data_IF_468379207662
#
_entry.id   IF_468379207662
#
_cell.length_a   1.000
_cell.length_b   1.000
_cell.length_c   1.000
_cell.angle_alpha   90.00
_cell.angle_beta   90.00
_cell.angle_gamma   90.00
#
_symmetry.space_group_name_H-M   'P 1'
#
loop_
_entity.id
_entity.type
_entity.pdbx_description
1 polymer ?
#
# COMPACT_ATOMS: atom_id res chain seq x y z
N UNK A 1 93.97 7.11 -22.87
CA UNK A 1 93.74 5.86 -21.82
C UNK A 1 92.18 6.46 -21.58
N UNK A 2 91.05 5.91 -22.10
CA UNK A 2 89.66 6.39 -21.60
C UNK A 2 88.74 5.45 -20.85
N UNK A 3 88.69 5.77 -19.62
CA UNK A 3 87.78 4.74 -18.91
C UNK A 3 86.30 5.12 -19.36
N UNK A 4 85.90 3.67 -19.59
CA UNK A 4 84.70 3.11 -19.65
C UNK A 4 83.61 2.99 -18.46
N UNK A 5 82.98 4.31 -18.28
CA UNK A 5 81.95 4.24 -16.96
C UNK A 5 80.91 3.03 -17.67
N UNK A 6 80.42 2.07 -16.27
CA UNK A 6 79.24 1.45 -16.86
C UNK A 6 78.03 1.99 -15.82
N UNK A 7 77.07 1.99 -16.60
CA UNK A 7 75.92 2.15 -15.84
C UNK A 7 74.85 1.03 -15.74
N UNK A 8 74.43 0.62 -14.28
CA UNK A 8 73.74 -0.08 -14.14
C UNK A 8 72.35 0.14 -14.35
N UNK A 9 71.32 -0.11 -14.82
CA UNK A 9 69.98 0.35 -14.88
C UNK A 9 69.27 -0.94 -14.05
N UNK A 10 68.71 0.11 -13.06
CA UNK A 10 67.97 -0.89 -11.51
C UNK A 10 66.70 -0.75 -12.45
N UNK A 11 65.92 -1.66 -12.78
CA UNK A 11 64.78 -1.67 -12.50
C UNK A 11 63.74 -1.93 -11.51
N UNK A 12 63.36 -1.19 -10.67
CA UNK A 12 62.59 -0.82 -9.92
C UNK A 12 61.11 -2.11 -10.25
N UNK A 13 60.64 -2.74 -9.79
CA UNK A 13 59.78 -3.41 -10.11
C UNK A 13 58.55 -2.89 -8.91
N UNK A 14 58.05 -2.29 -9.45
CA UNK A 14 56.48 -2.19 -8.56
C UNK A 14 55.22 -3.01 -8.33
N UNK A 15 55.13 -3.16 -7.15
CA UNK A 15 54.16 -4.29 -6.79
C UNK A 15 52.43 -3.49 -7.24
N UNK A 16 52.05 -4.75 -8.13
CA UNK A 16 50.63 -4.59 -8.48
C UNK A 16 49.83 -4.51 -7.04
N UNK A 17 49.57 -3.81 -7.08
CA UNK A 17 48.27 -3.74 -5.98
C UNK A 17 46.84 -4.09 -7.00
N UNK A 18 46.48 -5.39 -6.40
CA UNK A 18 45.08 -5.87 -6.39
C UNK A 18 44.35 -4.99 -5.89
N UNK A 19 43.58 -4.24 -6.50
CA UNK A 19 41.84 -3.53 -6.14
C UNK A 19 41.19 -4.68 -5.99
N UNK A 20 41.27 -4.83 -4.77
CA UNK A 20 40.03 -6.22 -3.86
C UNK A 20 39.02 -5.71 -4.43
N UNK A 21 37.98 -5.92 -5.39
CA UNK A 21 36.34 -5.14 -5.51
C UNK A 21 35.79 -4.99 -4.20
N UNK A 22 35.33 -3.58 -3.89
CA UNK A 22 34.54 -3.62 -2.34
C UNK A 22 33.22 -4.34 -3.30
N UNK A 23 32.36 -4.95 -2.65
CA UNK A 23 31.07 -5.42 -3.37
C UNK A 23 30.11 -4.52 -2.99
N UNK A 24 29.72 -3.70 -4.14
CA UNK A 24 28.91 -2.80 -4.40
C UNK A 24 27.73 -3.21 -3.21
N UNK A 25 27.29 -2.13 -2.55
CA UNK A 25 26.48 -2.08 -1.19
C UNK A 25 24.94 -1.77 -2.18
N UNK A 26 24.47 -2.94 -3.04
CA UNK A 26 23.08 -2.50 -3.27
C UNK A 26 22.20 -1.98 -2.17
N UNK A 27 22.32 -0.92 -2.03
CA UNK A 27 21.02 -0.11 -1.59
C UNK A 27 19.59 0.08 -2.14
N UNK A 28 18.91 -0.96 -1.60
CA UNK A 28 17.56 -1.29 -2.33
C UNK A 28 16.76 0.10 -2.64
N UNK A 29 17.10 0.17 -3.66
CA UNK A 29 16.18 1.51 -4.80
C UNK A 29 14.89 2.19 -3.97
N UNK A 30 14.95 2.64 -3.28
CA UNK A 30 13.88 4.00 -2.50
C UNK A 30 12.77 3.86 -3.49
N UNK A 31 11.41 3.26 -3.46
CA UNK A 31 10.19 3.00 -3.66
C UNK A 31 9.92 4.31 -4.43
N UNK A 32 9.54 4.45 -6.09
CA UNK A 32 9.38 5.39 -6.39
C UNK A 32 7.39 5.39 -6.19
N UNK A 33 7.14 6.78 -6.52
CA UNK A 33 5.64 6.54 -6.43
C UNK A 33 4.88 6.32 -8.16
N UNK A 34 4.15 5.97 -7.65
CA UNK A 34 3.42 4.91 -9.08
C UNK A 34 2.00 5.82 -9.42
N UNK A 35 1.79 6.44 -10.09
CA UNK A 35 0.68 6.80 -11.27
C UNK A 35 -0.15 5.53 -11.20
N UNK A 36 -0.60 5.78 -11.07
CA UNK A 36 -2.23 4.77 -11.32
C UNK A 36 -2.36 5.29 -12.62
N UNK A 37 -3.08 4.14 -13.51
CA UNK A 37 -3.63 4.66 -14.72
C UNK A 37 -5.12 5.22 -14.12
N UNK A 38 -5.93 5.83 -15.23
CA UNK A 38 -7.28 6.35 -15.35
C UNK A 38 -8.35 5.16 -14.91
N UNK A 39 -8.72 4.77 -13.74
CA UNK A 39 -9.65 4.33 -13.64
C UNK A 39 -10.61 3.71 -14.58
N UNK A 40 -10.97 2.61 -14.47
CA UNK A 40 -12.27 2.17 -15.75
C UNK A 40 -13.50 1.90 -14.55
N UNK A 41 -14.77 2.86 -14.84
CA UNK A 41 -15.97 2.70 -14.36
C UNK A 41 -16.88 1.84 -14.83
N UNK A 42 -16.71 1.58 -15.85
CA UNK A 42 -17.93 0.13 -16.37
C UNK A 42 -16.98 -0.69 -16.63
N UNK A 43 -17.96 -2.29 -16.56
CA UNK A 43 -17.50 -3.59 -16.74
C UNK A 43 -18.11 -4.24 -15.28
N UNK A 44 -17.22 -5.55 -15.46
CA UNK A 44 -17.43 -6.46 -14.45
C UNK A 44 -18.93 -7.10 -14.73
N UNK A 45 -19.40 -7.86 -13.14
CA UNK A 45 -20.70 -7.86 -12.90
C UNK A 45 -21.61 -7.14 -12.29
N UNK A 46 -22.39 -7.57 -12.73
CA UNK A 46 -23.65 -6.56 -11.95
C UNK A 46 -23.69 -6.43 -10.74
N UNK A 47 -23.96 -5.63 -9.50
CA UNK A 47 -24.40 -5.11 -8.51
C UNK A 47 -24.64 -6.10 -7.98
N UNK A 48 -25.95 -6.99 -8.16
CA UNK A 48 -26.30 -8.02 -7.76
C UNK A 48 -25.57 -9.69 -8.07
N UNK A 49 -25.51 -9.72 -8.49
CA UNK A 49 -24.28 -10.73 -9.03
C UNK A 49 -23.02 -11.02 -8.40
N UNK A 50 -22.42 -9.83 -8.29
CA UNK A 50 -21.50 -9.72 -7.17
C UNK A 50 -22.01 -9.84 -5.86
N UNK A 51 -22.89 -9.55 -5.74
CA UNK A 51 -23.63 -9.58 -3.81
C UNK A 51 -23.82 -11.45 -4.29
N UNK A 52 -24.47 -11.88 -4.89
CA UNK A 52 -24.66 -13.12 -4.65
C UNK A 52 -23.20 -14.15 -5.03
N UNK A 53 -22.47 -13.67 -5.59
CA UNK A 53 -21.27 -14.38 -5.32
C UNK A 53 -20.02 -14.13 -4.53
N UNK A 54 -20.24 -12.98 -4.18
CA UNK A 54 -19.02 -12.38 -2.76
C UNK A 54 -18.83 -13.68 -1.85
N UNK A 55 -17.49 -14.25 -1.87
CA UNK A 55 -17.32 -14.89 -0.71
C UNK A 55 -15.69 -14.35 -0.28
N UNK A 56 -15.58 -15.21 0.93
CA UNK A 56 -14.41 -15.01 1.38
C UNK A 56 -12.88 -16.07 0.97
N UNK A 57 -12.25 -15.58 0.13
CA UNK A 57 -11.38 -16.84 -0.54
C UNK A 57 -9.92 -16.19 -0.47
N UNK A 58 -9.60 -17.58 0.60
CA UNK A 58 -8.60 -17.61 1.25
C UNK A 58 -6.98 -17.68 0.68
N UNK A 59 -7.43 -18.85 -0.66
CA UNK A 59 -6.21 -19.36 -1.74
C UNK A 59 -6.05 -18.29 -2.57
N UNK A 60 -4.93 -17.44 -2.67
CA UNK A 60 -4.85 -16.33 -3.31
C UNK A 60 -3.65 -16.75 -3.95
N UNK A 61 -3.28 -16.60 -5.35
CA UNK A 61 -2.03 -17.09 -6.45
C UNK A 61 -1.02 -15.71 -6.08
N UNK A 62 0.28 -15.84 -5.95
CA UNK A 62 0.75 -15.01 -6.14
C UNK A 62 1.01 -13.89 -7.32
N UNK A 63 0.99 -14.38 -8.31
CA UNK A 63 0.57 -13.61 -9.47
C UNK A 63 0.42 -12.39 -9.59
N UNK A 64 0.63 -11.38 -10.19
CA UNK A 64 0.56 -9.91 -9.79
C UNK A 64 -0.73 -9.62 -10.57
N UNK A 65 -1.55 -8.43 -9.96
CA UNK A 65 -2.30 -7.85 -10.67
C UNK A 65 -1.72 -6.82 -11.56
N UNK A 66 -2.36 -6.64 -12.70
CA UNK A 66 -1.89 -5.92 -13.41
C UNK A 66 -2.46 -4.44 -13.10
N UNK A 67 -1.64 -3.25 -13.52
CA UNK A 67 -1.34 -1.86 -13.44
C UNK A 67 -3.00 -1.36 -12.95
N UNK A 68 -4.18 -1.43 -14.27
CA UNK A 68 -5.19 -1.41 -14.19
C UNK A 68 -6.13 -1.64 -13.32
N UNK A 69 -5.90 -3.34 -13.29
CA UNK A 69 -7.06 -4.05 -12.33
C UNK A 69 -7.07 -3.10 -10.45
N UNK A 70 -5.23 -2.85 -10.59
CA UNK A 70 -4.68 -1.90 -9.21
C UNK A 70 -5.14 -0.80 -9.25
N UNK A 71 -5.48 -0.13 -10.27
CA UNK A 71 -5.97 1.01 -10.42
C UNK A 71 -7.29 1.12 -9.88
N UNK A 72 -8.15 0.12 -10.58
CA UNK A 72 -9.79 0.14 -10.74
C UNK A 72 -9.59 -0.47 -9.67
N UNK A 73 -9.20 -1.34 -8.55
CA UNK A 73 -9.12 -2.01 -6.99
C UNK A 73 -9.51 -0.99 -6.07
N UNK A 74 -8.48 0.51 -6.55
CA UNK A 74 -7.99 1.21 -5.35
C UNK A 74 -9.34 2.42 -5.47
N UNK A 75 -9.28 2.76 -6.68
CA UNK A 75 -10.53 3.76 -7.41
C UNK A 75 -12.34 3.16 -5.98
N UNK A 76 -12.47 1.75 -6.62
CA UNK A 76 -13.35 1.21 -5.98
C UNK A 76 -13.81 0.77 -4.54
N UNK A 77 -12.97 0.96 -4.38
CA UNK A 77 -12.14 0.81 -2.19
C UNK A 77 -12.44 2.28 -1.86
N UNK A 78 -11.83 3.54 -2.46
CA UNK A 78 -11.94 4.20 -1.68
C UNK A 78 -11.82 5.53 -2.44
N UNK A 79 -11.70 5.15 -4.20
CA UNK A 79 -11.71 6.32 -4.57
C UNK A 79 -12.48 7.38 -5.02
N UNK A 80 -12.04 8.50 -5.42
CA UNK A 80 -12.97 9.78 -5.55
C UNK A 80 -14.33 9.57 -7.01
N UNK A 81 -15.28 9.35 -6.31
CA UNK A 81 -16.50 9.60 -7.14
C UNK A 81 -16.85 10.96 -7.77
N UNK A 82 -17.09 11.93 -6.81
CA UNK A 82 -17.61 13.10 -7.13
C UNK A 82 -16.42 14.47 -6.49
N UNK A 83 -16.21 15.28 -7.48
CA UNK A 83 -15.29 16.21 -7.04
C UNK A 83 -15.18 17.39 -6.21
N UNK A 84 -16.83 17.34 -5.80
CA UNK A 84 -17.63 18.08 -4.74
C UNK A 84 -18.15 17.19 -3.50
N UNK A 85 -17.60 17.75 -2.63
CA UNK A 85 -18.36 16.76 -1.07
C UNK A 85 -18.52 17.71 0.01
N UNK A 86 -18.86 17.24 1.27
CA UNK A 86 -19.37 18.09 2.57
C UNK A 86 -17.70 18.50 2.64
N UNK A 87 -17.86 19.52 3.03
CA UNK A 87 -16.54 20.20 3.66
C UNK A 87 -15.54 20.20 3.21
N UNK A 88 -15.33 20.61 2.13
CA UNK A 88 -14.60 21.07 0.50
C UNK A 88 -13.53 19.51 0.57
N UNK A 89 -14.21 18.46 0.61
CA UNK A 89 -13.41 17.49 0.44
C UNK A 89 -14.11 16.83 -0.93
N UNK A 90 -13.51 16.27 -1.39
CA UNK A 90 -14.50 15.28 -2.89
C UNK A 90 -14.88 14.28 -2.11
N UNK A 91 -15.88 13.72 -2.89
CA UNK A 91 -17.02 12.60 -2.32
C UNK A 91 -16.09 11.20 -2.61
N UNK A 92 -16.22 10.32 -1.83
CA UNK A 92 -15.44 9.15 -2.05
C UNK A 92 -16.34 7.67 -2.53
N UNK A 93 -16.18 6.70 -2.89
CA UNK A 93 -16.90 5.35 -3.19
C UNK A 93 -17.33 4.96 -1.77
N UNK A 94 -16.50 5.08 -0.69
CA UNK A 94 -17.09 4.79 0.71
C UNK A 94 -17.83 5.71 1.60
N UNK A 95 -18.46 5.98 2.23
CA UNK A 95 -18.99 6.20 2.85
C UNK A 95 -18.16 6.88 4.49
N UNK A 96 -17.91 7.95 4.84
CA UNK A 96 -17.41 8.43 6.31
C UNK A 96 -17.98 9.08 6.97
N UNK A 97 -18.12 9.22 8.47
CA UNK A 97 -19.05 10.24 9.16
C UNK A 97 -18.53 12.15 9.03
N UNK A 98 -19.88 12.52 8.38
CA UNK A 98 -19.11 13.81 7.98
C UNK A 98 -18.02 13.72 7.21
N UNK A 99 -17.82 13.18 6.25
CA UNK A 99 -17.35 13.29 5.37
C UNK A 99 -15.59 13.45 5.82
N UNK A 100 -14.81 12.48 7.02
CA UNK A 100 -14.38 12.90 7.73
C UNK A 100 -12.72 11.85 7.19
N UNK A 101 -13.07 11.28 6.39
CA UNK A 101 -12.15 10.24 5.78
C UNK A 101 -11.02 9.70 6.25
N UNK A 102 -11.45 9.21 7.41
CA UNK A 102 -10.47 9.13 8.57
C UNK A 102 -9.75 7.78 8.17
N UNK A 103 -9.92 7.12 7.08
CA UNK A 103 -9.40 5.85 6.93
C UNK A 103 -8.52 6.20 6.03
N UNK A 104 -7.19 5.64 5.57
CA UNK A 104 -6.12 5.58 5.27
C UNK A 104 -5.73 4.08 4.57
N UNK A 105 -5.51 3.97 3.22
CA UNK A 105 -5.65 2.86 2.50
C UNK A 105 -3.72 2.57 2.46
N UNK A 106 -3.06 2.15 3.20
CA UNK A 106 -1.50 1.34 3.04
C UNK A 106 -1.73 0.40 2.18
N UNK A 107 -1.17 0.34 0.95
CA UNK A 107 -0.81 -0.80 -0.28
C UNK A 107 0.45 -1.51 0.23
N UNK A 108 0.45 -2.61 0.37
CA UNK A 108 1.69 -3.40 0.43
C UNK A 108 1.74 -4.36 -0.77
N UNK A 109 3.02 -4.12 -1.43
CA UNK A 109 3.42 -4.66 -3.00
C UNK A 109 4.67 -5.09 -2.91
N UNK A 110 5.09 -6.34 -3.67
CA UNK A 110 6.59 -6.89 -3.22
C UNK A 110 7.80 -6.22 -2.68
N UNK A 111 8.02 -4.93 -4.12
CA UNK A 111 8.60 -3.62 -3.30
C UNK A 111 8.73 -3.04 -2.37
N UNK A 112 7.15 -2.61 -1.66
CA UNK A 112 6.99 -1.46 -0.80
C UNK A 112 5.43 -1.17 -0.05
N UNK A 113 5.65 -1.03 0.51
CA UNK A 113 4.21 -0.09 1.08
C UNK A 113 3.78 1.46 0.86
N UNK A 114 2.69 1.38 0.24
CA UNK A 114 2.66 2.94 -0.49
C UNK A 114 1.45 3.43 0.20
N UNK A 115 1.37 4.09 0.48
CA UNK A 115 -0.06 5.18 0.51
C UNK A 115 -0.49 5.78 -0.75
N UNK A 116 -2.38 4.98 -0.39
CA UNK A 116 -3.00 5.64 -1.71
C UNK A 116 -3.55 7.00 -1.77
N UNK A 117 -2.97 7.84 -2.34
CA UNK A 117 -3.42 9.15 -2.30
C UNK A 117 -4.68 9.14 -3.21
N UNK A 118 -6.18 9.35 -3.33
CA UNK A 118 -7.18 9.08 -3.91
C UNK A 118 -7.63 10.44 -4.97
N UNK A 119 -6.87 11.85 -4.49
CA UNK A 119 -7.40 12.66 -5.16
C UNK A 119 -6.02 12.64 -6.51
N UNK A 120 -4.88 12.66 -6.21
CA UNK A 120 -4.18 12.43 -7.90
C UNK A 120 -4.13 10.83 -8.39
N UNK A 121 -4.77 9.85 -7.84
CA UNK A 121 -4.96 8.63 -8.18
C UNK A 121 -3.48 7.57 -8.09
N UNK A 122 -3.13 8.21 -6.70
CA UNK A 122 -1.08 7.25 -7.42
C UNK A 122 -1.16 6.60 -5.97
N UNK A 123 -0.45 5.92 -5.53
CA UNK A 123 0.33 5.40 -4.87
C UNK A 123 1.65 6.02 -4.55
N UNK A 124 2.18 6.71 -3.14
CA UNK A 124 3.00 7.29 -2.72
C UNK A 124 3.75 6.52 -1.75
N UNK A 125 5.27 6.31 -1.90
CA UNK A 125 6.21 5.78 -1.12
C UNK A 125 5.97 5.75 0.29
N UNK A 126 6.10 4.90 1.18
CA UNK A 126 6.38 5.14 2.42
C UNK A 126 7.75 4.34 3.11
N UNK A 127 7.33 2.75 2.50
CA UNK A 127 8.62 2.33 2.96
C UNK A 127 9.34 1.21 1.74
N UNK A 128 10.53 0.91 1.74
CA UNK A 128 10.78 0.18 0.33
C UNK A 128 10.60 -1.25 1.60
N UNK A 129 10.69 -2.34 0.56
CA UNK A 129 10.91 -3.77 1.20
C UNK A 129 9.57 -4.61 1.25
N UNK A 130 9.69 -6.17 1.40
CA UNK A 130 8.35 -6.59 1.16
C UNK A 130 7.55 -6.91 2.63
N UNK A 131 6.57 -6.45 3.02
CA UNK A 131 5.90 -6.16 4.28
C UNK A 131 4.72 -6.57 3.93
N UNK A 132 4.15 -7.68 3.08
CA UNK A 132 3.04 -7.90 2.71
C UNK A 132 2.89 -9.32 3.35
N UNK A 133 4.03 -9.85 4.78
CA UNK A 133 3.70 -10.97 5.97
C UNK A 133 3.39 -10.40 7.01
N UNK A 134 2.99 -9.07 6.71
CA UNK A 134 2.54 -8.08 7.98
C UNK A 134 1.10 -8.45 7.89
N UNK A 135 0.78 -8.09 6.97
CA UNK A 135 -1.05 -8.70 6.34
C UNK A 135 -1.22 -10.05 7.16
N UNK A 136 -0.32 -10.98 6.90
CA UNK A 136 -1.31 -12.38 7.96
C UNK A 136 0.34 -13.57 7.09
N UNK A 137 -0.27 -14.14 7.44
CA UNK A 137 0.68 -15.78 7.18
C UNK A 137 -0.14 -16.42 5.98
N UNK A 138 0.92 -17.41 5.28
CA UNK A 138 0.56 -18.36 4.41
C UNK A 138 0.07 -17.27 3.04
N UNK A 139 -0.72 -17.96 2.29
CA UNK A 139 -1.15 -16.92 0.90
C UNK A 139 -1.27 -15.24 1.25
N UNK A 140 -1.68 -14.87 2.17
CA UNK A 140 -1.65 -13.44 2.88
C UNK A 140 -0.08 -12.68 2.86
N UNK A 141 0.52 -13.67 3.27
CA UNK A 141 2.13 -13.28 3.31
C UNK A 141 2.46 -12.74 1.59
N UNK A 142 1.94 -13.49 0.37
CA UNK A 142 2.62 -13.36 -0.62
C UNK A 142 1.69 -13.26 -1.98
N UNK A 143 0.54 -13.15 -1.21
CA UNK A 143 -0.61 -12.62 -2.71
C UNK A 143 0.47 -11.11 -2.86
N UNK A 144 -0.37 -10.89 -4.25
CA UNK A 144 0.25 -9.52 -5.07
C UNK A 144 -0.07 -8.11 -4.38
N UNK A 145 -1.22 -8.12 -3.66
CA UNK A 145 -1.88 -6.64 -2.86
C UNK A 145 -2.50 -7.00 -1.20
N UNK A 146 -2.10 -6.35 -0.61
CA UNK A 146 -2.67 -6.56 0.92
C UNK A 146 -2.68 -4.99 1.16
N UNK A 147 -3.72 -4.62 1.19
CA UNK A 147 -4.48 -3.23 1.50
C UNK A 147 -4.59 -3.52 3.31
N UNK A 148 -4.43 -2.40 4.22
CA UNK A 148 -3.89 -2.00 5.39
C UNK A 148 -4.80 -1.11 5.58
N UNK A 149 -6.09 -1.41 6.35
CA UNK A 149 -6.75 -0.14 6.93
C UNK A 149 -5.98 0.61 8.17
N UNK A 150 -5.82 1.98 8.19
CA UNK A 150 -5.33 2.71 8.58
C UNK A 150 -5.72 4.02 9.27
N UNK A 151 -6.49 4.04 10.50
CA UNK A 151 -7.37 5.18 11.00
C UNK A 151 -6.58 6.33 11.62
N UNK A 152 -6.45 7.27 11.19
CA UNK A 152 -6.10 9.04 11.52
C UNK A 152 -7.30 9.65 12.35
N UNK A 153 -7.03 9.66 13.63
CA UNK A 153 -7.73 10.02 14.39
C UNK A 153 -7.93 11.57 14.54
N UNK A 154 -6.77 11.85 13.78
CA UNK A 154 -6.31 13.63 13.95
C UNK A 154 -7.38 13.96 12.62
N UNK A 155 -8.08 13.08 11.93
CA UNK A 155 -9.24 13.75 10.76
C UNK A 155 -10.41 14.23 11.38
N UNK A 156 -10.52 13.49 12.94
CA UNK A 156 -11.72 14.42 13.27
C UNK A 156 -11.59 15.41 14.15
N UNK A 157 -10.73 15.94 13.98
CA UNK A 157 -10.30 17.33 14.68
C UNK A 157 -10.57 18.48 13.74
N UNK A 158 -11.28 19.36 13.79
CA UNK A 158 -11.79 20.41 12.97
C UNK A 158 -11.21 21.89 13.58
N UNK A 159 -10.25 21.82 12.90
CA UNK A 159 -9.41 23.35 13.53
C UNK A 159 -10.25 24.79 13.92
N UNK A 160 -10.66 25.35 14.42
CA UNK A 160 -11.43 26.12 15.32
C UNK A 160 -12.96 25.92 14.91
N UNK A 161 -13.28 24.55 14.93
CA UNK A 161 -14.74 23.87 15.28
C UNK A 161 -14.68 23.05 16.10
N UNK A 162 -14.51 23.40 17.32
CA UNK A 162 -14.86 22.25 18.33
C UNK A 162 -15.92 21.42 18.22
N UNK A 163 -16.66 22.06 18.41
CA UNK A 163 -18.54 21.63 18.16
C UNK A 163 -19.10 20.89 17.20
N UNK A 164 -18.22 20.81 16.18
CA UNK A 164 -17.86 19.82 14.97
C UNK A 164 -17.14 18.83 15.13
N UNK A 165 -16.12 18.53 15.90
CA UNK A 165 -14.98 17.78 16.05
C UNK A 165 -15.56 16.48 16.45
N UNK A 166 -15.47 15.52 16.28
CA UNK A 166 -15.87 14.14 17.12
C UNK A 166 -14.49 14.04 18.03
N UNK A 167 -14.90 14.43 19.57
CA UNK A 167 -13.85 14.71 20.33
C UNK A 167 -14.12 12.78 21.21
N UNK A 168 -15.05 12.52 21.56
CA UNK A 168 -15.40 11.20 22.08
C UNK A 168 -15.14 9.79 21.62
N UNK A 169 -13.57 9.08 21.78
CA UNK A 169 -13.32 7.92 21.70
C UNK A 169 -14.23 6.57 21.14
N UNK A 170 -15.56 6.59 21.73
CA UNK A 170 -16.51 5.39 21.49
C UNK A 170 -16.85 5.91 20.27
N UNK A 171 -17.38 7.14 19.91
CA UNK A 171 -17.80 7.65 18.92
C UNK A 171 -17.27 7.08 17.88
N UNK A 172 -15.46 8.09 17.89
CA UNK A 172 -14.42 7.91 17.09
C UNK A 172 -14.42 6.65 16.59
N UNK A 173 -14.43 5.56 17.82
CA UNK A 173 -14.05 4.04 17.49
C UNK A 173 -15.51 3.24 16.47
N UNK A 174 -16.27 3.42 17.04
CA UNK A 174 -18.04 3.50 15.96
C UNK A 174 -17.45 3.49 14.48
N UNK A 175 -16.90 4.71 14.16
CA UNK A 175 -16.95 5.39 12.92
C UNK A 175 -15.71 4.56 12.28
N UNK A 176 -14.90 4.54 12.57
CA UNK A 176 -14.24 4.23 11.77
C UNK A 176 -13.82 2.96 11.50
N UNK A 177 -14.47 1.79 12.33
CA UNK A 177 -14.76 0.28 12.28
C UNK A 177 -16.16 0.27 11.38
N UNK A 178 -17.05 1.46 11.47
CA UNK A 178 -17.97 1.39 9.82
C UNK A 178 -17.30 1.47 8.74
N UNK A 179 -16.66 3.10 8.88
CA UNK A 179 -15.79 3.37 7.49
C UNK A 179 -15.37 1.91 7.00
N UNK A 180 -14.36 1.44 7.78
CA UNK A 180 -13.47 0.61 7.10
C UNK A 180 -14.50 -0.76 6.62
N UNK A 181 -15.33 -1.12 7.19
CA UNK A 181 -16.44 -2.14 6.95
C UNK A 181 -16.83 -1.94 5.71
N UNK A 182 -17.57 -0.59 5.45
CA UNK A 182 -18.29 -0.08 3.88
C UNK A 182 -17.04 0.14 3.16
N UNK A 183 -15.71 0.44 3.28
CA UNK A 183 -14.36 0.46 1.94
C UNK A 183 -13.88 -1.10 1.96
N UNK A 184 -13.75 -2.13 2.92
CA UNK A 184 -13.81 -3.39 2.70
C UNK A 184 -14.86 -4.10 1.85
N UNK A 185 -16.21 -3.64 2.46
CA UNK A 185 -17.43 -4.89 1.49
C UNK A 185 -17.23 -4.10 -0.42
N UNK A 186 -16.46 -2.57 -0.19
CA UNK A 186 -16.06 -2.17 -1.51
C UNK A 186 -15.29 -3.10 -2.69
N UNK A 187 -13.90 -3.57 -1.61
CA UNK A 187 -13.26 -4.56 -1.98
C UNK A 187 -13.63 -5.83 -2.28
N UNK A 188 -14.37 -6.40 -1.25
CA UNK A 188 -14.90 -7.69 -1.95
C UNK A 188 -16.09 -7.46 -3.41
N UNK A 189 -16.78 -6.55 -3.34
CA UNK A 189 -17.86 -6.82 -4.28
C UNK A 189 -16.76 -6.66 -5.69
N UNK A 190 -16.10 -5.86 -5.99
CA UNK A 190 -15.08 -5.18 -6.51
C UNK A 190 -14.48 -6.63 -7.26
N UNK A 191 -13.72 -7.36 -6.36
CA UNK A 191 -13.08 -8.45 -6.23
C UNK A 191 -14.26 -9.80 -7.23
N UNK A 192 -15.67 -9.92 -6.47
CA UNK A 192 -16.14 -10.85 -7.00
C UNK A 192 -16.78 -10.11 -7.92
N UNK A 193 -16.96 -9.04 -8.78
CA UNK A 193 -17.19 -8.71 -10.23
C UNK A 193 -16.31 -8.96 -11.25
N UNK A 194 -14.99 -9.06 -10.60
CA UNK A 194 -13.88 -9.20 -11.46
C UNK A 194 -13.08 -10.77 -11.47
N UNK A 195 -13.54 -11.80 -11.09
CA UNK A 195 -13.41 -13.07 -10.61
C UNK A 195 -12.29 -12.98 -9.61
N UNK A 196 -12.14 -11.95 -8.65
CA UNK A 196 -10.75 -12.09 -7.98
C UNK A 196 -10.83 -12.96 -6.59
N UNK A 197 -10.30 -13.67 -5.82
CA UNK A 197 -9.97 -13.58 -4.61
C UNK A 197 -9.58 -12.53 -3.91
N UNK A 198 -10.36 -12.23 -2.31
CA UNK A 198 -10.33 -11.26 -1.50
C UNK A 198 -10.77 -11.90 0.10
N UNK A 199 -10.19 -11.47 0.77
CA UNK A 199 -9.93 -11.75 2.10
C UNK A 199 -9.23 -10.76 3.42
N UNK A 200 -10.74 -10.45 3.97
CA UNK A 200 -10.41 -9.12 4.47
C UNK A 200 -10.06 -10.01 6.21
N UNK A 201 -9.20 -9.72 7.04
CA UNK A 201 -8.68 -10.40 7.86
C UNK A 201 -7.86 -9.41 9.01
N UNK A 202 -7.34 -10.14 10.57
CA UNK A 202 -6.93 -8.86 11.59
C UNK A 202 -5.64 -9.23 10.40
N UNK A 203 -4.41 -8.29 10.67
CA UNK A 203 -2.90 -7.98 10.64
C UNK A 203 -1.75 -8.01 11.57
N UNK A 204 -1.16 -7.52 11.93
CA UNK A 204 0.46 -7.35 12.73
C UNK A 204 -0.03 -6.07 13.07
N UNK A 205 -0.76 -6.14 14.21
CA UNK A 205 -0.87 -4.76 15.14
C UNK A 205 0.31 -4.06 15.93
N UNK A 206 1.03 -4.97 15.89
CA UNK A 206 2.40 -4.08 17.03
C UNK A 206 3.72 -4.34 16.34
N UNK A 207 4.33 -4.68 14.96
CA UNK A 207 5.23 -3.99 14.40
C UNK A 207 4.58 -3.06 13.00
N UNK A 208 3.64 -3.39 12.73
CA UNK A 208 3.38 -2.48 11.92
C UNK A 208 3.03 -0.91 11.86
N UNK A 209 2.87 -0.18 12.38
CA UNK A 209 3.11 1.18 13.05
C UNK A 209 4.46 2.01 12.67
N UNK A 210 5.53 0.58 13.36
CA UNK A 210 6.79 1.54 13.07
C UNK A 210 7.49 1.15 11.75
N UNK A 211 6.88 -0.42 11.40
CA UNK A 211 7.37 -0.30 10.01
C UNK A 211 6.38 0.23 9.35
N UNK A 212 5.67 1.10 8.83
CA UNK A 212 5.13 1.63 8.12
C UNK A 212 5.35 3.21 8.50
N UNK A 213 6.21 3.53 9.39
CA UNK A 213 6.37 4.62 9.47
C UNK A 213 4.67 5.70 10.43
N UNK A 214 3.71 5.09 10.80
CA UNK A 214 2.30 5.85 11.36
C UNK A 214 2.80 6.73 12.65
N UNK A 215 2.13 7.92 12.62
CA UNK A 215 2.02 8.89 13.36
C UNK A 215 1.24 8.42 14.63
N UNK A 216 1.61 9.01 15.52
CA UNK A 216 0.83 8.49 17.40
C UNK A 216 -0.71 8.56 17.10
N UNK A 217 -1.06 9.21 16.13
CA UNK A 217 -2.61 9.31 15.57
C UNK A 217 -3.05 8.13 14.93
N UNK A 218 -2.11 7.74 14.38
CA UNK A 218 -2.48 6.92 13.26
C UNK A 218 -2.73 5.18 13.84
N UNK A 219 -3.97 4.42 13.73
CA UNK A 219 -3.76 2.97 14.19
C UNK A 219 -4.23 1.43 13.41
N UNK A 220 -3.53 0.93 12.86
CA UNK A 220 -3.41 -0.43 12.19
C UNK A 220 -4.85 -0.77 12.55
N UNK A 221 -5.93 -0.93 11.95
CA UNK A 221 -7.29 -1.73 11.99
C UNK A 221 -7.07 -3.16 11.42
N UNK A 222 -7.15 -3.47 10.18
CA UNK A 222 -7.53 -4.58 9.92
C UNK A 222 -6.21 -4.78 8.54
N UNK A 223 -6.32 -5.82 7.85
CA UNK A 223 -5.79 -6.26 6.20
C UNK A 223 -7.06 -6.91 5.55
N UNK A 224 -6.49 -6.78 4.47
CA UNK A 224 -7.35 -7.26 3.15
C UNK A 224 -6.73 -7.49 2.02
N UNK A 225 -6.45 -8.71 1.92
CA UNK A 225 -5.38 -9.68 0.94
C UNK A 225 -6.58 -9.69 -0.27
N UNK A 226 -5.51 -9.57 -1.61
CA UNK A 226 -6.55 -9.13 -3.38
C UNK A 226 -5.31 -10.13 -3.87
N UNK A 227 -5.81 -10.71 -4.67
CA UNK A 227 -5.28 -11.19 -6.18
C UNK A 227 -6.16 -12.61 -6.72
N UNK A 228 -5.53 -13.31 -7.43
CA UNK A 228 -6.63 -13.88 -8.53
C UNK A 228 -6.89 -15.23 -7.41
N UNK A 229 -7.51 -15.90 -7.40
CA UNK A 229 -7.91 -17.15 -7.03
C UNK A 229 -6.81 -18.41 -7.23
N UNK A 230 -6.10 -19.18 -6.21
CA UNK A 230 -5.08 -19.96 -6.65
C UNK A 230 -5.86 -21.04 -7.46
N UNK A 231 -5.84 -21.69 -8.66
CA UNK A 231 -5.36 -22.93 -8.81
C UNK A 231 -5.89 -24.21 -8.15
N UNK A 232 -6.36 -24.83 -7.98
CA UNK A 232 -6.64 -25.97 -7.14
C UNK A 232 -5.50 -27.36 -7.63
#
# INVERSE_FOLDING_TARGET
>A
MKRRTFVKNAVTALPAFAVLGIPSLNFAQEPQPITLPKPEKDGGKSVLASIQERKTIRTVSPDPLPPQMLSNLLWAAFGVNRPEGVRGKPGRTAASASNSQEIDLYVALPQGVYLYEAVPHRLTPVVAGDFRARSGRGAAGTAPVNIFYVVDLGRYVIAGQPDRSIGDAEVQKSYYFVATGLIASNVYLFAASQGLAAWFHNCDKVNTPKEFKLRPEQRVLFAQTVGYPAKA
#
